data_IF_121888578217
#
_entry.id   IF_121888578217
#
_cell.length_a   1.000
_cell.length_b   1.000
_cell.length_c   1.000
_cell.angle_alpha   90.00
_cell.angle_beta   90.00
_cell.angle_gamma   90.00
#
_symmetry.space_group_name_H-M   'P 1'
#
loop_
_entity.id
_entity.type
_entity.pdbx_description
1 polymer ?
#
# COMPACT_ATOMS: atom_id res chain seq x y z
N UNK A 1 -3.85 -13.45 -14.44
CA UNK A 1 -5.26 -12.65 -14.51
C UNK A 1 -4.49 -12.34 -16.36
N UNK A 2 -5.48 -12.19 -17.09
CA UNK A 2 -4.72 -11.44 -18.80
C UNK A 2 -4.77 -10.33 -18.70
N UNK A 3 -3.65 -9.02 -19.30
CA UNK A 3 -3.15 -8.35 -19.52
C UNK A 3 -3.13 -7.76 -20.46
N UNK A 4 -3.22 -6.32 -20.90
CA UNK A 4 -2.68 -5.63 -22.44
C UNK A 4 -2.68 -4.15 -22.17
N UNK A 5 -1.25 -4.44 -22.17
CA UNK A 5 -0.64 -2.66 -22.56
C UNK A 5 -0.74 -2.11 -23.56
N UNK A 6 -0.08 -0.27 -23.36
CA UNK A 6 -1.30 0.28 -24.48
C UNK A 6 -0.56 0.08 -26.31
N UNK A 7 0.89 -0.44 -25.64
CA UNK A 7 1.51 -1.33 -26.91
C UNK A 7 1.41 -2.40 -27.34
N UNK A 8 0.83 -3.08 -26.54
CA UNK A 8 0.56 -4.80 -26.68
C UNK A 8 -0.07 -5.18 -27.71
N UNK A 9 -0.18 -5.85 -28.86
CA UNK A 9 -1.09 -6.44 -29.93
C UNK A 9 -1.81 -7.44 -29.53
N UNK A 10 -1.48 -8.48 -28.69
CA UNK A 10 -2.38 -9.25 -27.83
C UNK A 10 -1.94 -9.30 -26.45
N UNK A 11 -3.46 -10.40 -26.12
CA UNK A 11 -3.31 -10.29 -24.32
C UNK A 11 -1.87 -11.13 -23.91
N UNK A 12 -1.73 -10.67 -22.79
CA UNK A 12 -0.38 -11.78 -22.27
C UNK A 12 -1.01 -11.86 -20.80
N UNK A 13 -0.75 -13.00 -20.73
CA UNK A 13 -0.78 -13.85 -18.88
C UNK A 13 -0.28 -13.06 -18.05
N UNK A 14 -0.39 -12.24 -16.89
CA UNK A 14 0.27 -11.77 -15.58
C UNK A 14 0.19 -12.89 -14.80
N UNK A 15 1.09 -13.51 -14.28
CA UNK A 15 1.24 -14.40 -12.96
C UNK A 15 0.60 -13.78 -11.90
N UNK A 16 0.34 -13.82 -11.11
CA UNK A 16 -0.51 -13.51 -9.82
C UNK A 16 0.34 -14.71 -8.74
N UNK A 17 1.51 -13.80 -8.28
CA UNK A 17 2.31 -13.78 -7.71
C UNK A 17 2.48 -13.32 -6.37
N UNK A 18 2.93 -14.26 -4.48
CA UNK A 18 2.24 -14.06 -3.36
C UNK A 18 1.15 -14.23 -2.98
N UNK A 19 1.61 -13.64 -1.43
CA UNK A 19 0.16 -14.18 -0.44
C UNK A 19 -1.19 -13.70 -0.85
N UNK A 20 -2.59 -14.89 -0.67
CA UNK A 20 -3.92 -14.21 -0.85
C UNK A 20 -4.33 -14.06 0.21
N UNK A 21 -3.80 -13.79 1.39
CA UNK A 21 -4.25 -13.18 2.57
C UNK A 21 -4.21 -11.64 1.97
N UNK A 22 -5.26 -11.10 3.25
CA UNK A 22 -6.04 -9.80 2.91
C UNK A 22 -6.05 -8.95 4.12
N UNK A 23 -7.23 -9.20 4.85
CA UNK A 23 -7.11 -8.32 6.07
C UNK A 23 -6.18 -8.86 7.24
N UNK A 24 -5.82 -7.76 7.69
CA UNK A 24 -4.57 -7.50 8.57
C UNK A 24 -3.17 -7.44 8.01
N UNK A 25 -2.55 -7.49 7.00
CA UNK A 25 -1.56 -7.11 6.34
C UNK A 25 -1.04 -5.87 6.73
N UNK A 26 -1.83 -4.74 7.16
CA UNK A 26 -0.79 -3.62 7.03
C UNK A 26 -0.73 -3.38 8.65
N UNK A 27 -1.29 -4.17 9.66
CA UNK A 27 -1.23 -4.55 11.26
C UNK A 27 -0.43 -5.41 11.01
N UNK A 28 0.28 -6.28 10.33
CA UNK A 28 1.13 -7.58 10.30
C UNK A 28 2.21 -6.54 10.05
N UNK A 29 2.47 -5.74 9.21
CA UNK A 29 3.66 -5.38 8.49
C UNK A 29 4.01 -4.19 9.53
N UNK A 30 3.31 -3.59 10.33
CA UNK A 30 3.19 -2.28 11.12
C UNK A 30 3.94 -2.67 12.19
N UNK A 31 3.85 -3.56 12.97
CA UNK A 31 4.11 -4.59 13.91
C UNK A 31 5.56 -5.37 14.20
N UNK A 32 5.66 -5.47 12.58
CA UNK A 32 7.33 -6.34 12.28
C UNK A 32 7.98 -5.17 11.64
N UNK A 33 7.70 -3.72 11.32
CA UNK A 33 8.88 -3.04 11.29
C UNK A 33 8.85 -1.96 12.74
N UNK A 34 7.81 -2.22 13.30
CA UNK A 34 8.29 -1.13 14.72
C UNK A 34 8.93 -2.39 15.68
N UNK A 35 8.87 -3.30 15.78
CA UNK A 35 9.82 -4.79 16.62
C UNK A 35 11.17 -4.66 15.66
N UNK A 36 11.03 -4.38 13.92
CA UNK A 36 12.61 -4.05 13.52
C UNK A 36 13.51 -3.26 13.26
N UNK A 37 12.62 -2.23 13.90
CA UNK A 37 13.21 -0.99 14.36
C UNK A 37 13.40 -0.16 12.71
N UNK A 38 12.42 -0.29 11.59
CA UNK A 38 12.00 -0.06 10.41
C UNK A 38 11.14 1.04 10.47
N UNK A 39 11.13 1.74 9.60
CA UNK A 39 9.71 2.68 8.90
C UNK A 39 9.07 2.01 8.33
N UNK A 40 7.54 1.89 9.09
CA UNK A 40 6.51 1.11 8.37
C UNK A 40 5.76 1.74 7.68
N UNK A 41 5.24 1.03 6.30
CA UNK A 41 4.56 1.62 5.08
C UNK A 41 2.99 2.66 5.50
N UNK A 42 2.70 2.35 6.44
CA UNK A 42 1.37 2.86 6.99
C UNK A 42 1.60 3.98 7.34
N UNK A 43 2.88 4.56 7.36
CA UNK A 43 2.70 6.13 7.84
C UNK A 43 1.56 7.56 8.16
N UNK A 44 2.02 8.05 9.42
CA UNK A 44 0.81 9.04 9.88
C UNK A 44 0.73 10.19 8.76
N UNK A 45 1.50 10.68 8.12
CA UNK A 45 1.81 11.30 6.60
C UNK A 45 0.66 10.80 5.76
N UNK A 46 1.21 9.35 5.22
CA UNK A 46 0.51 8.78 3.98
C UNK A 46 -0.68 9.09 4.86
N UNK A 47 -1.57 9.16 5.91
CA UNK A 47 -2.73 8.63 6.39
C UNK A 47 -3.36 9.85 6.17
N UNK A 48 -2.32 11.21 6.52
CA UNK A 48 -2.75 12.73 6.62
C UNK A 48 -3.07 13.14 4.79
N UNK A 49 -2.36 12.64 3.88
CA UNK A 49 -2.70 12.65 2.80
C UNK A 49 -3.62 11.87 1.87
N UNK A 50 -4.51 11.05 2.61
CA UNK A 50 -5.27 10.27 2.31
C UNK A 50 -6.49 11.04 2.67
N UNK A 51 -6.61 11.67 4.12
CA UNK A 51 -7.64 12.77 4.54
C UNK A 51 -7.81 13.73 3.56
N UNK A 52 -6.63 14.09 3.05
CA UNK A 52 -6.80 15.33 2.28
C UNK A 52 -7.37 15.22 0.92
N UNK A 53 -7.23 13.90 0.37
CA UNK A 53 -7.64 13.53 -1.08
C UNK A 53 -8.99 13.35 -1.02
N UNK A 54 -9.39 12.86 0.35
CA UNK A 54 -11.04 12.52 0.68
C UNK A 54 -12.40 14.01 0.82
N UNK A 55 -11.21 15.14 1.73
CA UNK A 55 -11.77 16.00 1.79
C UNK A 55 -12.06 16.62 0.35
N UNK A 56 -10.59 16.74 -0.32
CA UNK A 56 -10.57 17.72 -2.12
C UNK A 56 -11.47 16.79 -2.80
N UNK A 57 -11.77 15.87 -2.67
CA UNK A 57 -12.74 14.87 -3.83
C UNK A 57 -14.13 15.93 -3.31
N UNK A 58 -14.41 15.67 -2.04
CA UNK A 58 -15.81 16.24 -1.66
C UNK A 58 -15.97 17.77 -2.24
N UNK A 59 -14.93 18.66 -1.98
CA UNK A 59 -15.09 20.48 -2.59
C UNK A 59 -15.31 20.48 -3.62
N UNK A 60 -14.34 19.32 -4.80
CA UNK A 60 -14.74 19.16 -5.95
C UNK A 60 -15.77 19.03 -6.77
N UNK A 61 -16.54 18.08 -5.86
CA UNK A 61 -17.82 17.84 -6.44
C UNK A 61 -18.96 19.33 -6.12
N UNK A 62 -18.61 19.72 -4.94
CA UNK A 62 -19.67 20.76 -4.33
C UNK A 62 -19.44 22.01 -5.50
N UNK A 63 -17.77 22.39 -5.65
CA UNK A 63 -17.83 23.47 -6.58
C UNK A 63 -17.60 23.59 -7.88
N UNK A 64 -17.82 22.21 -8.50
CA UNK A 64 -17.66 21.97 -10.36
C UNK A 64 -15.86 22.29 -10.45
N UNK A 65 -15.29 22.24 -9.41
CA UNK A 65 -13.81 22.85 -9.82
C UNK A 65 -12.16 21.96 -9.32
N UNK A 66 -11.48 21.57 -10.18
CA UNK A 66 -10.71 20.19 -9.98
C UNK A 66 -9.93 21.37 -8.90
N UNK A 67 -9.45 20.50 -7.37
CA UNK A 67 -8.43 20.72 -6.26
C UNK A 67 -7.27 20.08 -6.46
N UNK A 68 -6.40 21.02 -6.61
CA UNK A 68 -4.66 21.05 -6.54
C UNK A 68 -4.41 20.32 -4.88
N UNK A 69 -3.76 19.12 -4.99
CA UNK A 69 -3.04 18.74 -3.92
C UNK A 69 -1.70 18.49 -3.88
N UNK A 70 -0.43 18.67 -2.57
CA UNK A 70 1.07 18.59 -2.62
C UNK A 70 0.86 16.91 -2.17
N UNK A 71 1.49 16.29 -2.65
CA UNK A 71 1.67 15.09 -1.52
C UNK A 71 2.99 15.47 -0.56
N UNK A 72 2.48 15.18 0.26
CA UNK A 72 3.65 14.99 1.54
C UNK A 72 3.90 13.98 2.18
N UNK A 73 4.45 13.14 1.62
CA UNK A 73 4.55 11.99 2.49
C UNK A 73 5.44 10.98 1.27
N UNK A 74 6.27 10.21 2.13
CA UNK A 74 7.29 9.21 1.06
C UNK A 74 6.70 8.53 0.13
N UNK A 75 6.83 7.99 -1.31
CA UNK A 75 6.82 7.08 -1.83
C UNK A 75 6.50 5.89 -1.29
N UNK A 76 5.72 4.86 -0.67
CA UNK A 76 5.25 3.89 -0.37
C UNK A 76 6.30 2.28 -1.32
N UNK A 77 6.89 2.02 -1.10
CA UNK A 77 7.53 0.84 -1.92
C UNK A 77 6.49 -0.35 -1.79
N UNK A 78 6.48 -1.34 -2.52
CA UNK A 78 5.98 -2.47 -3.05
C UNK A 78 6.60 -3.68 -2.22
N UNK A 79 5.56 -4.47 -1.42
CA UNK A 79 6.04 -5.62 -1.06
C UNK A 79 6.71 -6.67 -1.45
N UNK A 80 7.61 -6.79 -0.82
CA UNK A 80 8.63 -8.20 -1.97
C UNK A 80 7.54 -9.72 -2.17
N UNK A 81 7.76 -10.33 -3.35
CA UNK A 81 6.68 -11.34 -3.95
C UNK A 81 7.18 -12.17 -3.26
N UNK A 82 8.23 -12.31 -2.52
CA UNK A 82 8.81 -13.62 -1.83
C UNK A 82 7.57 -13.28 0.24
N UNK A 83 6.94 -12.23 0.27
CA UNK A 83 7.18 -11.89 1.86
C UNK A 83 5.53 -12.61 1.73
N UNK A 84 6.02 -13.23 3.36
CA UNK A 84 4.98 -14.34 3.71
C UNK A 84 4.67 -13.70 4.98
N UNK A 85 2.66 -13.54 4.97
CA UNK A 85 2.34 -13.24 6.39
C UNK A 85 2.23 -14.04 7.25
N UNK A 86 2.43 -15.10 6.96
CA UNK A 86 2.42 -16.73 8.30
C UNK A 86 3.82 -17.05 8.40
N UNK A 87 4.94 -16.22 7.92
CA UNK A 87 6.13 -16.61 8.40
C UNK A 87 6.54 -16.30 9.87
N UNK A 88 6.98 -16.76 11.33
CA UNK A 88 7.43 -15.97 12.68
C UNK A 88 8.25 -14.83 11.96
N UNK A 89 7.70 -14.12 12.81
CA UNK A 89 8.42 -12.86 13.13
C UNK A 89 10.05 -13.34 14.03
N UNK A 90 11.12 -13.14 13.23
CA UNK A 90 12.35 -13.38 13.98
C UNK A 90 12.44 -12.30 15.42
N UNK A 91 12.32 -12.12 16.32
CA UNK A 91 12.78 -11.40 17.72
C UNK A 91 11.37 -12.17 18.94
N UNK A 92 10.56 -12.83 18.08
CA UNK A 92 9.81 -13.85 19.33
C UNK A 92 10.55 -14.19 20.04
N UNK A 93 11.54 -14.25 21.18
CA UNK A 93 12.17 -15.24 22.28
C UNK A 93 11.24 -14.92 23.05
N UNK A 94 9.98 -16.16 23.18
CA UNK A 94 9.11 -16.58 24.02
C UNK A 94 8.98 -15.48 25.24
N UNK A 95 8.00 -15.41 24.94
CA UNK A 95 6.77 -14.72 26.05
C UNK A 95 7.13 -15.56 27.85
#
# INVERSE_FOLDING_TARGET
MLVRGFEDKDWRELPVVGSTAGRGLGVLDMARAIRGDEAHRTTGELARHVLEMMTAITTSAEMYETVQLEPAFVTVRPLPLDWNPTAPTEGCSRW
#
